data_IF_784878070132
#
_entry.id   IF_784878070132
#
_cell.length_a   1.000
_cell.length_b   1.000
_cell.length_c   1.000
_cell.angle_alpha   90.00
_cell.angle_beta   90.00
_cell.angle_gamma   90.00
#
_symmetry.space_group_name_H-M   'P 1'
#
loop_
_entity.id
_entity.type
_entity.pdbx_description
1 polymer ?
#
# COMPACT_ATOMS: atom_id res chain seq x y z
N UNK A 1 -7.40 -12.17 -16.72
CA UNK A 1 -6.28 -11.99 -17.60
C UNK A 1 -5.59 -11.28 -16.57
N UNK A 2 -3.93 -12.00 -16.44
CA UNK A 2 -3.38 -11.60 -15.19
C UNK A 2 -2.70 -10.29 -15.04
N UNK A 3 -3.54 -9.74 -13.80
CA UNK A 3 -2.54 -8.46 -13.20
C UNK A 3 -1.37 -8.65 -13.34
N UNK A 4 -0.81 -8.33 -14.28
CA UNK A 4 1.00 -7.61 -14.08
C UNK A 4 1.25 -6.99 -13.76
N UNK A 5 2.03 -7.26 -12.22
CA UNK A 5 2.61 -6.33 -11.01
C UNK A 5 3.72 -6.04 -11.63
N UNK A 6 4.79 -5.36 -12.24
CA UNK A 6 5.95 -5.31 -12.43
C UNK A 6 6.59 -4.73 -11.86
N UNK A 7 7.59 -5.56 -10.88
CA UNK A 7 9.07 -4.59 -9.93
C UNK A 7 9.93 -5.10 -10.84
N UNK A 8 10.36 -3.29 -10.88
CA UNK A 8 11.86 -3.06 -12.01
C UNK A 8 12.97 -2.69 -10.45
N UNK A 9 13.97 -3.09 -10.23
CA UNK A 9 14.98 -2.65 -10.10
C UNK A 9 15.93 -1.76 -10.76
N UNK A 10 15.87 -0.47 -10.11
CA UNK A 10 16.32 0.64 -11.00
C UNK A 10 17.73 1.59 -10.58
N UNK A 11 18.36 0.67 -10.66
CA UNK A 11 19.80 0.78 -10.14
C UNK A 11 20.35 0.94 -8.56
N UNK A 12 21.59 1.44 -8.03
CA UNK A 12 22.28 1.22 -6.92
C UNK A 12 21.23 0.89 -5.71
N UNK A 13 21.36 0.52 -4.61
CA UNK A 13 20.83 0.54 -3.34
C UNK A 13 21.23 1.55 -2.91
N UNK A 14 19.90 2.15 -2.36
CA UNK A 14 20.05 3.33 -1.22
C UNK A 14 20.64 2.84 -0.47
N UNK A 15 21.42 3.51 0.50
CA UNK A 15 22.21 3.12 1.95
C UNK A 15 21.94 4.88 2.83
N UNK A 16 21.54 4.82 4.02
CA UNK A 16 21.57 5.71 4.49
C UNK A 16 21.72 5.35 6.43
N UNK A 17 22.58 6.45 6.96
CA UNK A 17 21.73 6.50 8.25
C UNK A 17 20.77 7.73 8.77
N UNK A 18 19.90 7.43 8.47
CA UNK A 18 19.00 8.47 8.88
C UNK A 18 18.45 7.72 10.67
N UNK A 19 17.97 9.46 10.92
CA UNK A 19 17.34 9.20 12.37
C UNK A 19 15.48 8.84 11.68
N UNK A 20 15.94 7.58 12.68
CA UNK A 20 14.14 6.71 11.85
C UNK A 20 13.88 6.16 13.28
N UNK A 21 12.37 6.28 13.23
CA UNK A 21 10.97 5.34 14.01
C UNK A 21 11.74 4.06 13.54
N UNK A 22 11.62 3.20 14.75
CA UNK A 22 11.56 1.49 14.74
C UNK A 22 10.27 1.28 15.85
N UNK A 23 9.42 0.00 15.00
CA UNK A 23 9.18 -0.69 16.02
C UNK A 23 9.21 -2.35 15.50
N UNK A 24 9.53 -3.50 16.67
CA UNK A 24 9.50 -4.55 16.53
C UNK A 24 8.00 -4.98 16.97
N UNK A 25 7.13 -5.77 15.65
CA UNK A 25 6.15 -6.28 15.77
C UNK A 25 6.60 -7.94 15.88
N UNK A 26 6.22 -8.30 17.26
CA UNK A 26 6.05 -9.88 17.70
C UNK A 26 5.03 -10.78 16.89
N UNK A 27 3.76 -10.27 16.81
CA UNK A 27 2.89 -10.02 16.29
C UNK A 27 2.69 -10.29 15.39
N UNK A 28 3.30 -10.16 14.24
CA UNK A 28 2.95 -9.91 13.07
C UNK A 28 4.63 -10.63 12.52
N UNK A 29 5.54 -10.98 13.46
CA UNK A 29 6.95 -11.06 13.01
C UNK A 29 7.40 -10.35 11.90
N UNK A 30 7.43 -8.69 12.20
CA UNK A 30 8.26 -7.78 11.30
C UNK A 30 8.59 -6.75 12.12
N UNK A 31 10.00 -6.57 11.51
CA UNK A 31 10.29 -4.71 11.39
C UNK A 31 9.48 -4.11 11.13
N UNK A 32 9.40 -3.31 12.08
CA UNK A 32 8.68 -1.71 11.15
C UNK A 32 9.64 -0.46 11.23
N UNK A 33 10.09 0.71 10.08
CA UNK A 33 10.71 1.79 9.85
C UNK A 33 9.46 2.75 9.29
N UNK A 34 9.89 3.75 9.70
CA UNK A 34 9.49 5.16 9.49
C UNK A 34 10.47 5.73 8.92
N UNK A 35 10.57 6.07 7.67
CA UNK A 35 11.19 6.87 6.76
C UNK A 35 10.42 8.24 6.23
N UNK A 36 10.67 9.46 7.44
CA UNK A 36 10.40 10.77 7.17
C UNK A 36 10.56 11.29 5.73
N UNK A 37 9.68 11.78 5.02
CA UNK A 37 9.89 12.59 3.51
C UNK A 37 9.93 14.05 3.88
N UNK A 38 11.01 14.53 2.94
CA UNK A 38 11.04 15.93 3.08
C UNK A 38 10.18 16.41 1.96
N UNK A 39 9.02 16.50 2.19
CA UNK A 39 7.71 16.54 1.76
C UNK A 39 6.33 17.26 2.30
N UNK A 40 6.21 18.74 1.74
CA UNK A 40 5.09 19.45 2.20
C UNK A 40 3.65 18.90 2.05
N UNK A 41 3.61 17.00 1.58
CA UNK A 41 2.72 16.56 0.86
C UNK A 41 2.25 15.08 1.56
N UNK A 42 3.70 14.36 1.89
CA UNK A 42 3.33 13.55 2.49
C UNK A 42 4.56 13.53 3.60
N UNK A 43 4.00 12.99 4.70
CA UNK A 43 4.97 13.79 5.93
C UNK A 43 6.08 12.31 6.15
N UNK A 44 5.60 10.32 5.60
CA UNK A 44 6.55 9.39 5.56
C UNK A 44 6.69 8.45 5.09
N UNK A 45 6.81 7.40 4.99
CA UNK A 45 6.85 6.26 4.78
C UNK A 45 6.82 5.37 5.64
N UNK A 46 6.20 4.44 5.81
CA UNK A 46 6.12 3.39 6.70
C UNK A 46 6.51 1.98 5.92
N UNK A 47 7.39 1.17 6.60
CA UNK A 47 7.79 0.17 5.68
C UNK A 47 7.54 -1.15 6.87
N UNK A 48 6.93 -2.41 6.15
CA UNK A 48 7.31 -3.62 7.33
C UNK A 48 8.05 -4.41 6.17
N UNK A 49 8.86 -5.13 7.03
CA UNK A 49 9.75 -5.86 6.86
C UNK A 49 10.03 -7.24 7.51
N UNK A 50 8.87 -8.03 6.87
CA UNK A 50 9.20 -9.37 7.84
C UNK A 50 10.39 -10.15 8.01
N UNK A 51 10.39 -10.32 9.34
CA UNK A 51 11.84 -10.67 10.03
C UNK A 51 12.09 -12.48 8.99
N UNK A 52 11.26 -13.10 8.15
CA UNK A 52 11.79 -13.84 7.30
C UNK A 52 11.59 -13.63 6.02
N UNK A 53 12.88 -14.12 4.95
CA UNK A 53 13.28 -13.61 3.40
C UNK A 53 12.04 -14.19 2.99
N UNK A 54 12.29 -16.13 2.94
CA UNK A 54 10.93 -16.35 2.32
C UNK A 54 9.72 -16.88 2.61
N UNK A 55 8.66 -16.32 2.00
CA UNK A 55 7.02 -16.81 2.73
C UNK A 55 6.73 -15.83 3.86
N UNK A 56 7.66 -14.73 4.27
CA UNK A 56 7.71 -13.94 5.31
C UNK A 56 6.21 -12.90 4.91
N UNK A 57 6.55 -12.25 3.49
CA UNK A 57 5.62 -11.60 2.97
C UNK A 57 4.16 -11.42 2.67
N UNK A 58 4.19 -12.62 2.30
CA UNK A 58 2.61 -14.04 2.08
C UNK A 58 2.49 -13.90 3.75
N UNK A 59 2.57 -14.42 4.73
CA UNK A 59 2.44 -14.65 6.11
C UNK A 59 1.69 -13.39 6.67
N UNK A 60 3.02 -12.21 6.86
CA UNK A 60 2.52 -10.98 7.23
C UNK A 60 1.31 -10.21 6.30
N UNK A 61 1.11 -10.61 5.31
CA UNK A 61 -0.10 -9.69 4.64
C UNK A 61 -1.15 -10.61 4.82
N UNK A 62 -1.16 -12.25 5.48
CA UNK A 62 -2.20 -12.60 6.18
C UNK A 62 -3.02 -12.32 7.49
N UNK A 63 -1.59 -11.85 8.34
CA UNK A 63 -1.74 -11.55 9.27
C UNK A 63 -2.43 -9.96 9.80
N UNK A 64 -2.02 -9.66 8.38
CA UNK A 64 -1.94 -7.82 8.65
C UNK A 64 -3.73 -7.66 9.06
N UNK A 65 -3.82 -6.88 10.13
CA UNK A 65 -5.35 -6.09 10.38
C UNK A 65 -4.76 -5.09 10.77
N UNK A 66 -6.42 -4.10 10.33
CA UNK A 66 -5.96 -2.41 11.09
C UNK A 66 -5.49 -2.38 12.51
N UNK A 67 -6.14 -3.31 13.39
CA UNK A 67 -5.52 -2.84 14.92
C UNK A 67 -3.81 -3.48 14.89
N UNK A 68 -3.36 -4.32 14.30
CA UNK A 68 -2.43 -4.55 14.50
C UNK A 68 -1.39 -3.60 13.65
N UNK A 69 -1.75 -2.94 12.79
CA UNK A 69 -0.97 -2.02 11.67
C UNK A 69 -1.00 -0.64 12.89
N UNK A 70 -1.94 -0.12 13.53
CA UNK A 70 -2.21 0.95 14.43
C UNK A 70 -1.33 0.83 15.82
N UNK A 71 -1.49 -0.91 16.29
CA UNK A 71 -0.22 -1.10 17.18
C UNK A 71 1.04 -0.92 17.04
N UNK A 72 1.28 -1.33 15.99
CA UNK A 72 2.92 -1.31 15.21
C UNK A 72 3.17 -0.01 14.93
N UNK A 73 2.24 0.98 14.67
CA UNK A 73 2.65 2.53 14.44
C UNK A 73 2.52 3.30 15.91
N UNK A 74 1.49 2.96 16.23
CA UNK A 74 1.93 3.46 18.25
C UNK A 74 3.23 3.03 18.48
N UNK A 75 3.29 2.01 18.75
CA UNK A 75 5.13 1.10 18.96
C UNK A 75 6.26 1.70 18.34
N UNK A 76 5.87 2.76 17.24
CA UNK A 76 7.18 3.45 16.57
C UNK A 76 8.06 4.39 17.48
N UNK A 77 9.39 4.04 18.16
CA UNK A 77 10.23 4.81 18.91
C UNK A 77 11.03 5.28 18.46
N UNK A 78 11.77 6.11 18.34
CA UNK A 78 13.10 7.02 18.00
C UNK A 78 13.72 6.22 18.48
N UNK A 79 14.77 5.04 17.90
CA UNK A 79 15.78 4.09 18.05
C UNK A 79 17.37 4.79 18.12
N UNK A 80 17.46 5.90 17.32
CA UNK A 80 18.69 6.67 17.18
C UNK A 80 19.17 6.58 15.53
N UNK A 81 20.36 6.39 15.60
CA UNK A 81 20.65 5.92 13.99
C UNK A 81 20.47 4.78 13.71
N UNK A 82 19.83 4.65 12.36
CA UNK A 82 19.39 3.17 11.81
C UNK A 82 20.15 3.30 10.69
N UNK A 83 21.15 1.97 10.40
CA UNK A 83 21.21 1.57 9.23
C UNK A 83 20.11 0.92 7.82
N UNK A 84 20.35 1.80 7.10
CA UNK A 84 19.21 1.61 6.12
C UNK A 84 19.43 1.32 4.93
N UNK A 85 19.00 0.13 4.03
CA UNK A 85 19.39 -0.30 3.01
C UNK A 85 18.15 -0.47 2.03
N UNK A 86 17.86 0.44 1.84
CA UNK A 86 16.92 0.21 0.45
C UNK A 86 16.46 -0.22 -1.12
N UNK A 87 16.08 -1.17 -1.43
CA UNK A 87 16.39 -1.00 -2.89
C UNK A 87 16.00 0.03 -3.75
N UNK A 88 16.39 0.12 -4.58
CA UNK A 88 15.84 1.56 -5.86
C UNK A 88 14.47 0.48 -6.92
N UNK A 89 13.43 0.91 -5.89
CA UNK A 89 11.94 0.34 -6.51
C UNK A 89 11.48 1.15 -7.36
N UNK A 90 11.25 0.79 -9.05
CA UNK A 90 9.80 1.23 -9.19
C UNK A 90 8.83 0.04 -9.30
N UNK A 91 7.82 0.64 -8.68
CA UNK A 91 6.48 -0.29 -9.17
C UNK A 91 5.59 0.39 -9.77
N UNK A 92 5.07 -0.68 -10.99
CA UNK A 92 4.36 -0.95 -11.91
C UNK A 92 3.31 -1.73 -11.77
N UNK A 93 1.68 -1.13 -10.92
CA UNK A 93 0.87 -1.81 -11.18
C UNK A 93 -0.34 -1.46 -12.08
N UNK A 94 -0.80 -2.25 -12.98
CA UNK A 94 -1.94 -1.94 -13.22
C UNK A 94 -3.20 -3.45 -13.15
N UNK A 95 -4.52 -2.54 -12.67
CA UNK A 95 -5.48 -3.47 -11.62
C UNK A 95 -6.92 -3.03 -11.81
N UNK A 96 -7.83 -4.06 -13.15
CA UNK A 96 -8.65 -3.48 -13.13
C UNK A 96 -9.71 -3.15 -12.12
N UNK A 97 -10.09 -2.24 -11.29
CA UNK A 97 -10.96 -2.51 -10.04
C UNK A 97 -12.73 -3.04 -10.56
N UNK A 98 -12.75 -2.43 -11.61
CA UNK A 98 -14.55 -3.07 -12.32
C UNK A 98 -14.41 -4.39 -11.65
N UNK A 99 -13.53 -5.65 -11.64
CA UNK A 99 -13.31 -6.81 -11.49
C UNK A 99 -13.39 -7.29 -9.69
N UNK A 100 -12.81 -6.56 -9.27
CA UNK A 100 -12.23 -6.54 -7.84
C UNK A 100 -13.39 -5.92 -7.27
N UNK A 101 -13.89 -4.51 -7.54
CA UNK A 101 -14.80 -4.15 -6.30
C UNK A 101 -16.07 -4.90 -6.55
N UNK A 102 -16.65 -5.36 -6.99
CA UNK A 102 -18.03 -5.88 -7.03
C UNK A 102 -17.55 -7.64 -5.95
N UNK A 103 -16.19 -8.10 -6.07
CA UNK A 103 -16.26 -8.57 -5.03
C UNK A 103 -16.16 -8.23 -3.87
N UNK A 104 -15.46 -7.46 -3.49
CA UNK A 104 -16.00 -6.26 -1.88
C UNK A 104 -17.30 -5.46 -1.57
N UNK A 105 -17.95 -6.00 -2.67
CA UNK A 105 -19.59 -5.40 -2.13
C UNK A 105 -20.13 -4.33 -3.06
N UNK A 106 -18.85 -3.81 -3.76
CA UNK A 106 -19.19 -2.48 -4.27
C UNK A 106 -19.88 -2.87 -5.93
N UNK A 107 -20.97 -3.92 -6.42
CA UNK A 107 -21.70 -4.59 -7.04
C UNK A 107 -22.58 -3.80 -8.06
N UNK A 108 -23.29 -2.68 -7.26
CA UNK A 108 -24.14 -1.73 -8.01
C UNK A 108 -23.53 -0.98 -9.41
N UNK A 109 -22.55 -0.43 -8.82
CA UNK A 109 -22.28 0.94 -9.24
C UNK A 109 -21.41 0.53 -10.67
N UNK A 110 -21.29 -0.86 -11.05
CA UNK A 110 -20.59 -1.37 -12.04
C UNK A 110 -21.65 -2.34 -13.10
N UNK A 111 -23.35 -2.02 -13.11
CA UNK A 111 -24.38 -2.69 -13.31
C UNK A 111 -25.13 -1.79 -13.63
N UNK A 112 -26.08 -2.36 -14.40
CA UNK A 112 -27.47 -1.71 -14.94
C UNK A 112 -28.06 -1.05 -13.31
N UNK A 113 -27.83 -1.21 -12.61
CA UNK A 113 -28.39 -1.06 -11.12
C UNK A 113 -27.72 0.16 -11.01
N UNK A 114 -26.59 0.54 -11.19
CA UNK A 114 -26.21 1.86 -11.04
C UNK A 114 -27.00 3.28 -10.87
N UNK A 115 -26.83 3.96 -9.47
CA UNK A 115 -27.46 5.23 -9.45
C UNK A 115 -25.97 6.59 -9.16
N UNK A 116 -26.29 6.82 -10.63
CA UNK A 116 -25.10 7.90 -10.13
C UNK A 116 -25.87 9.15 -10.34
N UNK A 117 -26.80 9.25 -10.00
CA UNK A 117 -27.93 10.47 -10.49
C UNK A 117 -27.33 11.67 -10.22
N UNK A 118 -26.74 11.82 -8.89
CA UNK A 118 -26.25 13.36 -8.13
C UNK A 118 -24.93 13.25 -9.05
N UNK A 119 -23.98 12.89 -9.67
CA UNK A 119 -23.32 13.07 -10.43
C UNK A 119 -23.50 13.57 -12.01
N UNK A 120 -24.54 13.27 -12.42
CA UNK A 120 -25.15 13.69 -13.32
C UNK A 120 -25.97 15.44 -13.17
N UNK A 121 -26.42 16.47 -13.54
CA UNK A 121 -27.40 17.53 -13.94
C UNK A 121 -28.22 17.53 -14.71
N UNK A 122 -28.38 16.44 -15.58
CA UNK A 122 -29.23 16.01 -16.36
C UNK A 122 -29.25 14.32 -16.61
N UNK A 123 -29.69 13.76 -15.84
CA UNK A 123 -30.54 12.42 -16.09
C UNK A 123 -30.24 11.64 -17.15
N UNK A 124 -29.03 11.39 -17.53
CA UNK A 124 -28.52 10.23 -18.04
C UNK A 124 -28.26 9.23 -17.19
N UNK A 125 -28.47 7.59 -17.16
CA UNK A 125 -27.59 6.82 -16.51
C UNK A 125 -26.09 6.71 -17.01
N UNK A 126 -25.84 6.52 -15.85
CA UNK A 126 -24.19 6.95 -16.18
C UNK A 126 -23.83 4.91 -15.69
N UNK A 127 -22.73 4.28 -16.10
CA UNK A 127 -22.20 3.21 -15.46
C UNK A 127 -20.53 3.54 -15.23
N UNK A 128 -20.13 2.80 -14.23
CA UNK A 128 -18.52 3.20 -13.65
C UNK A 128 -18.04 2.46 -15.27
N UNK A 129 -17.59 3.02 -16.18
CA UNK A 129 -17.39 2.20 -17.57
C UNK A 129 -15.42 1.62 -17.45
N UNK A 130 -14.73 2.35 -16.40
CA UNK A 130 -13.09 2.12 -15.96
C UNK A 130 -12.74 2.53 -15.44
N UNK A 131 -12.42 2.43 -14.19
CA UNK A 131 -11.68 3.40 -12.90
C UNK A 131 -9.82 3.14 -13.28
N UNK A 132 -9.36 4.11 -13.93
CA UNK A 132 -7.98 4.18 -14.68
C UNK A 132 -7.73 5.47 -13.73
N UNK A 133 -6.47 4.95 -12.67
CA UNK A 133 -5.77 5.78 -11.96
C UNK A 133 -4.17 5.91 -12.72
N UNK A 134 -4.67 6.99 -14.23
CA UNK A 134 -3.29 7.22 -14.56
C UNK A 134 -2.44 8.22 -13.34
N UNK A 135 -1.07 7.72 -13.78
CA UNK A 135 0.30 8.79 -12.99
C UNK A 135 0.67 9.33 -14.22
#
# INVERSE_FOLDING_TARGET
MTNASTVETYGPIIKGTPLGRIALCDDIAATVLEIPYNSPLLESLVVFLPDSPFGGLASLERSLSKDKIMECLDHLEQRGLVDVTLPRLRLCCATDFARLLPSMGVRDAFGAAADFSDMTGAGAPLFALRLSVSR
#
